data_IF_057076156947
#
_entry.id   IF_057076156947
#
_cell.length_a   1.000
_cell.length_b   1.000
_cell.length_c   1.000
_cell.angle_alpha   90.00
_cell.angle_beta   90.00
_cell.angle_gamma   90.00
#
_symmetry.space_group_name_H-M   'P 1'
#
loop_
_entity.id
_entity.type
_entity.pdbx_description
1 polymer ?
#
# COMPACT_ATOMS: atom_id res chain seq x y z
N UNK A 1 7.06 37.39 -45.21
CA UNK A 1 6.02 37.17 -44.56
C UNK A 1 5.61 35.71 -44.58
N UNK A 2 5.72 35.10 -45.25
CA UNK A 2 5.51 33.15 -44.84
C UNK A 2 6.61 32.93 -43.91
N UNK A 3 7.37 33.20 -43.36
CA UNK A 3 8.53 32.82 -42.65
C UNK A 3 8.03 33.46 -40.97
N UNK A 4 7.45 34.51 -41.15
CA UNK A 4 6.63 35.15 -39.60
C UNK A 4 5.63 34.33 -39.17
N UNK A 5 4.98 33.97 -40.05
CA UNK A 5 3.46 32.86 -39.68
C UNK A 5 4.16 31.61 -39.33
N UNK A 6 4.81 31.11 -39.83
CA UNK A 6 5.44 29.52 -39.84
C UNK A 6 5.93 29.96 -38.23
N UNK A 7 6.45 31.29 -38.03
CA UNK A 7 6.98 31.19 -36.76
C UNK A 7 6.01 31.25 -35.03
N UNK A 8 5.27 32.21 -35.72
CA UNK A 8 3.52 32.61 -34.70
C UNK A 8 3.03 30.83 -34.87
N UNK A 9 2.83 30.61 -35.48
CA UNK A 9 2.52 28.79 -35.57
C UNK A 9 2.82 27.95 -34.11
N UNK A 10 4.47 27.95 -34.48
CA UNK A 10 4.95 27.21 -34.09
C UNK A 10 5.17 27.95 -32.27
N UNK A 11 4.96 29.04 -32.16
CA UNK A 11 4.83 29.77 -31.03
C UNK A 11 4.03 29.29 -30.03
N UNK A 12 2.86 29.48 -30.76
CA UNK A 12 1.53 28.49 -30.20
C UNK A 12 1.61 27.47 -30.29
N UNK A 13 1.81 26.48 -30.94
CA UNK A 13 2.12 25.22 -30.59
C UNK A 13 2.96 24.98 -29.21
N UNK A 14 3.75 25.69 -29.14
CA UNK A 14 5.11 25.65 -27.69
C UNK A 14 4.40 26.10 -26.72
N UNK A 15 3.49 27.31 -27.01
CA UNK A 15 2.63 27.64 -25.51
C UNK A 15 1.40 26.75 -24.76
N UNK A 16 1.45 25.54 -25.86
CA UNK A 16 0.05 24.89 -26.04
C UNK A 16 1.07 23.47 -25.09
N UNK A 17 1.79 23.19 -25.42
CA UNK A 17 2.98 22.22 -24.77
C UNK A 17 3.26 22.63 -23.63
N UNK A 18 3.78 23.59 -22.88
CA UNK A 18 4.19 24.23 -22.15
C UNK A 18 3.16 24.40 -20.93
N UNK A 19 1.56 24.60 -21.36
CA UNK A 19 0.69 24.52 -20.38
C UNK A 19 0.07 23.57 -19.94
N UNK A 20 0.07 22.68 -20.92
CA UNK A 20 -0.21 21.14 -20.65
C UNK A 20 0.38 20.28 -19.70
N UNK A 21 2.10 20.94 -19.85
CA UNK A 21 3.08 20.40 -18.73
C UNK A 21 3.15 21.18 -17.60
N UNK A 22 2.64 22.34 -17.79
CA UNK A 22 2.35 23.32 -16.18
C UNK A 22 1.00 22.47 -15.55
N UNK A 23 0.16 22.40 -15.83
CA UNK A 23 -1.04 21.87 -15.40
C UNK A 23 -0.95 20.27 -15.19
N UNK A 24 0.20 19.21 -15.72
CA UNK A 24 0.23 17.94 -14.99
C UNK A 24 1.45 18.23 -14.32
N UNK A 25 2.31 18.44 -14.30
CA UNK A 25 3.47 18.40 -13.45
C UNK A 25 3.17 19.00 -12.26
N UNK A 26 2.24 19.74 -11.94
CA UNK A 26 2.23 20.91 -10.60
C UNK A 26 1.56 19.72 -10.02
N UNK A 27 0.47 19.20 -10.11
CA UNK A 27 -0.64 17.79 -9.26
C UNK A 27 0.58 16.66 -9.30
N UNK A 28 1.37 16.48 -10.21
CA UNK A 28 2.26 15.37 -10.22
C UNK A 28 3.30 15.31 -9.22
N UNK A 29 3.86 16.76 -9.07
CA UNK A 29 4.90 17.06 -7.74
C UNK A 29 4.35 16.81 -6.52
N UNK A 30 3.03 17.16 -6.47
CA UNK A 30 2.42 17.01 -4.98
C UNK A 30 1.81 15.80 -4.72
N UNK A 31 1.15 15.00 -5.62
CA UNK A 31 1.31 13.70 -5.68
C UNK A 31 2.39 12.58 -5.28
N UNK A 32 3.17 13.09 -5.61
CA UNK A 32 4.75 12.07 -5.39
C UNK A 32 4.82 11.97 -4.07
N UNK A 33 4.98 13.04 -3.26
CA UNK A 33 5.03 13.37 -1.41
C UNK A 33 4.07 12.61 -1.39
N UNK A 34 2.44 12.14 -1.49
CA UNK A 34 2.05 11.64 -1.23
C UNK A 34 2.11 9.74 -1.52
N UNK A 35 2.23 9.35 -2.31
CA UNK A 35 3.07 8.18 -2.76
C UNK A 35 3.68 7.63 -1.58
N UNK A 36 4.66 8.48 -1.41
CA UNK A 36 5.98 8.67 -0.95
C UNK A 36 5.69 7.83 0.55
N UNK A 37 4.88 8.53 0.87
CA UNK A 37 4.13 8.18 2.53
C UNK A 37 3.09 6.72 2.42
N UNK A 38 2.64 6.74 1.83
CA UNK A 38 1.77 5.84 1.70
C UNK A 38 2.69 4.46 1.36
N UNK A 39 3.40 4.21 0.54
CA UNK A 39 5.04 3.08 0.58
C UNK A 39 5.34 2.81 2.10
N UNK A 40 5.98 4.16 2.60
CA UNK A 40 6.74 4.07 4.05
C UNK A 40 5.31 2.66 4.85
N UNK A 41 4.01 3.76 4.97
CA UNK A 41 3.85 3.17 5.55
C UNK A 41 2.72 1.73 5.19
N UNK A 42 2.97 1.60 4.59
CA UNK A 42 2.61 -0.08 3.72
C UNK A 42 3.37 -0.94 4.14
N UNK A 43 4.94 -0.86 4.64
CA UNK A 43 6.24 -1.43 4.39
C UNK A 43 6.23 -1.23 6.12
N UNK A 44 5.46 -0.03 6.44
CA UNK A 44 5.67 -0.23 8.37
C UNK A 44 4.52 -1.20 9.08
N UNK A 45 3.30 -0.80 8.30
CA UNK A 45 2.32 -1.63 8.44
C UNK A 45 2.42 -3.18 8.45
N UNK A 46 3.21 -3.55 7.13
CA UNK A 46 2.99 -4.85 7.05
C UNK A 46 4.14 -5.66 7.54
N UNK A 47 5.14 -4.88 8.17
CA UNK A 47 6.23 -5.40 9.49
C UNK A 47 5.63 -5.64 10.54
N UNK A 48 4.86 -4.52 10.99
CA UNK A 48 3.79 -4.34 12.52
C UNK A 48 3.00 -5.68 12.25
N UNK A 49 2.34 -6.16 11.28
CA UNK A 49 1.47 -7.13 11.22
C UNK A 49 2.07 -8.77 11.15
N UNK A 50 3.42 -9.01 10.78
CA UNK A 50 4.37 -9.58 10.89
C UNK A 50 5.04 -10.20 12.15
N UNK A 51 4.97 -9.05 13.00
CA UNK A 51 5.82 -9.12 14.31
C UNK A 51 4.26 -9.31 15.48
N UNK A 52 3.17 -8.90 14.95
CA UNK A 52 1.81 -9.12 15.97
C UNK A 52 1.47 -10.81 15.97
N UNK A 53 1.88 -11.62 14.87
CA UNK A 53 0.96 -12.73 14.19
C UNK A 53 2.38 -13.63 15.00
N UNK A 54 3.70 -13.25 14.73
CA UNK A 54 4.75 -13.80 15.44
C UNK A 54 4.48 -13.71 17.27
N UNK A 55 4.56 -12.41 17.96
CA UNK A 55 3.92 -11.94 19.05
C UNK A 55 2.69 -13.26 19.38
N UNK A 56 1.30 -13.52 18.87
CA UNK A 56 0.65 -13.89 19.04
C UNK A 56 1.22 -15.56 19.42
N UNK A 57 1.55 -15.69 17.99
CA UNK A 57 1.91 -17.02 18.16
C UNK A 57 2.69 -17.68 19.09
N UNK A 58 3.86 -16.91 19.52
CA UNK A 58 4.30 -16.94 20.82
C UNK A 58 3.64 -17.06 22.17
N UNK A 59 2.85 -16.13 22.09
CA UNK A 59 2.07 -15.86 23.47
C UNK A 59 1.30 -17.01 23.74
N UNK A 60 0.79 -18.31 22.63
CA UNK A 60 -0.38 -18.82 22.46
C UNK A 60 0.66 -19.93 22.95
N UNK A 61 1.43 -20.50 22.35
CA UNK A 61 2.48 -21.21 22.60
C UNK A 61 3.18 -21.07 24.34
N UNK A 62 3.91 -20.26 24.56
CA UNK A 62 4.19 -20.02 25.95
C UNK A 62 2.78 -20.57 27.16
N UNK A 63 1.73 -19.95 26.80
CA UNK A 63 0.21 -19.97 27.96
C UNK A 63 -0.19 -21.80 27.66
N UNK A 64 0.58 -22.50 26.50
CA UNK A 64 -0.16 -23.78 26.04
C UNK A 64 1.36 -24.78 26.16
N UNK A 65 2.65 -24.21 27.16
CA UNK A 65 3.24 -24.94 27.09
C UNK A 65 3.23 -26.07 27.76
N UNK A 66 2.54 -26.48 28.55
CA UNK A 66 1.97 -28.03 29.59
C UNK A 66 0.52 -28.54 29.24
N UNK A 67 0.03 -27.70 28.30
CA UNK A 67 -1.18 -28.34 27.88
C UNK A 67 -1.08 -28.93 26.66
N UNK A 68 -0.19 -28.87 25.69
CA UNK A 68 -0.27 -29.38 24.38
C UNK A 68 1.15 -30.11 24.28
N UNK A 69 1.81 -30.96 25.33
CA UNK A 69 2.97 -31.85 24.92
C UNK A 69 2.53 -33.01 24.04
N UNK A 70 3.31 -33.23 22.83
CA UNK A 70 2.94 -34.55 22.19
C UNK A 70 2.47 -34.25 21.02
N UNK A 71 1.06 -35.00 21.01
CA UNK A 71 0.26 -35.52 19.53
C UNK A 71 -0.68 -33.98 19.22
N UNK A 72 -0.53 -33.03 20.13
CA UNK A 72 -1.08 -31.90 19.93
C UNK A 72 -0.09 -30.59 20.12
N UNK A 73 0.97 -30.48 19.43
CA UNK A 73 1.73 -29.80 19.29
C UNK A 73 1.72 -28.56 17.92
N UNK A 74 0.66 -29.22 17.41
CA UNK A 74 -0.39 -28.69 15.70
C UNK A 74 -0.68 -27.55 16.02
N UNK A 75 -1.65 -27.39 17.02
CA UNK A 75 -2.96 -26.93 17.50
C UNK A 75 -2.01 -25.26 17.27
N UNK A 76 -0.71 -24.57 18.31
CA UNK A 76 -0.53 -23.21 18.23
C UNK A 76 -0.34 -22.60 16.89
N UNK A 77 0.30 -23.63 15.27
CA UNK A 77 0.08 -23.44 14.35
C UNK A 77 -1.31 -23.01 13.59
N UNK A 78 -2.49 -24.16 14.19
CA UNK A 78 -4.00 -23.56 13.76
C UNK A 78 -4.25 -22.17 14.45
N UNK A 79 -3.68 -21.70 15.24
CA UNK A 79 -4.35 -20.62 15.64
C UNK A 79 -3.11 -19.34 14.98
N UNK A 80 -1.95 -19.51 14.57
CA UNK A 80 -1.03 -18.63 13.25
C UNK A 80 -1.96 -18.57 12.40
N UNK A 81 -2.80 -19.56 11.57
CA UNK A 81 -3.14 -19.68 10.20
C UNK A 81 -4.64 -18.76 10.17
N UNK A 82 -5.36 -19.10 11.33
CA UNK A 82 -6.59 -18.36 11.50
C UNK A 82 -6.34 -17.35 11.76
N UNK A 83 -5.66 -16.77 12.20
CA UNK A 83 -4.92 -15.24 12.42
C UNK A 83 -4.79 -14.83 11.26
N UNK A 84 -3.67 -15.59 9.95
CA UNK A 84 -3.26 -14.80 8.55
C UNK A 84 -4.59 -14.32 8.33
N UNK A 85 -5.38 -15.45 8.32
CA UNK A 85 -6.82 -15.60 7.26
C UNK A 85 -7.63 -14.70 7.73
N UNK A 86 -7.94 -13.81 9.09
CA UNK A 86 -8.23 -12.81 9.52
C UNK A 86 -7.85 -12.15 9.12
N UNK A 87 -6.60 -11.71 9.05
CA UNK A 87 -6.07 -10.63 8.36
C UNK A 87 -6.18 -10.33 6.71
N UNK A 88 -5.93 -11.38 6.36
CA UNK A 88 -6.74 -11.35 4.53
C UNK A 88 -7.67 -11.15 4.55
N UNK A 89 -8.63 -11.39 5.59
CA UNK A 89 -10.46 -11.19 5.27
C UNK A 89 -10.36 -9.73 5.68
N UNK A 90 -9.89 -9.45 6.75
CA UNK A 90 -10.47 -8.21 6.73
C UNK A 90 -9.72 -7.39 5.73
N UNK A 91 -8.59 -7.21 5.47
CA UNK A 91 -7.76 -6.62 4.21
C UNK A 91 -8.88 -6.79 2.60
N UNK A 92 -9.36 -7.85 2.58
CA UNK A 92 -10.18 -7.99 1.53
C UNK A 92 -11.71 -7.01 1.54
N UNK A 93 -12.18 -7.30 2.89
CA UNK A 93 -13.19 -6.45 3.58
C UNK A 93 -13.64 -4.95 3.36
N UNK A 94 -12.57 -4.35 2.87
CA UNK A 94 -11.82 -2.95 3.11
C UNK A 94 -12.19 -2.18 1.87
N UNK A 95 -11.66 -3.60 0.64
CA UNK A 95 -11.47 -3.00 -0.24
C UNK A 95 -12.91 -2.64 -0.96
N UNK A 96 -13.58 -3.96 -0.51
CA UNK A 96 -15.06 -4.10 -1.36
C UNK A 96 -16.48 -2.51 -1.01
N UNK A 97 -15.40 -1.90 0.40
CA UNK A 97 -16.49 -0.45 0.51
C UNK A 97 -17.03 0.41 -0.70
N UNK A 98 -17.93 0.42 -0.86
CA UNK A 98 -18.21 1.66 -2.13
C UNK A 98 -18.22 2.79 -1.60
N UNK A 99 -17.14 4.08 -2.00
CA UNK A 99 -16.86 5.44 -1.75
C UNK A 99 -17.94 5.82 -2.22
N UNK A 100 -19.62 6.03 -1.46
CA UNK A 100 -20.65 7.42 -2.06
C UNK A 100 -19.74 8.33 -1.97
#
# INVERSE_FOLDING_TARGET
>A
MASQARAHDSEIVDMVVAYARQETVEPLRGAGRWILWGVVSMVLVSAGMVLVALGLLRLVQDLSSDAFDGAWSFVPYIFGTVFAVVVVGVGLSQMRRPRL
#
